data_IF_687263675400
#
_entry.id   IF_687263675400
#
_cell.length_a   1.000
_cell.length_b   1.000
_cell.length_c   1.000
_cell.angle_alpha   90.00
_cell.angle_beta   90.00
_cell.angle_gamma   90.00
#
_symmetry.space_group_name_H-M   'P 1'
#
loop_
_entity.id
_entity.type
_entity.pdbx_description
1 polymer ?
#
# COMPACT_ATOMS: atom_id res chain seq x y z
N UNK A 1 -25.30 -80.93 2.84
CA UNK A 1 -26.79 -80.70 2.12
C UNK A 1 -26.99 -79.08 2.26
N UNK A 2 -27.84 -78.91 1.14
CA UNK A 2 -27.59 -77.66 0.55
C UNK A 2 -28.50 -76.90 1.41
N UNK A 3 -28.44 -75.20 1.48
CA UNK A 3 -28.84 -74.36 1.83
C UNK A 3 -28.52 -72.81 1.76
N UNK A 4 -28.95 -72.13 1.15
CA UNK A 4 -28.77 -70.97 0.61
C UNK A 4 -28.95 -69.74 1.71
N UNK A 5 -28.17 -68.70 2.39
CA UNK A 5 -29.05 -67.58 2.14
C UNK A 5 -27.88 -66.33 1.24
N UNK A 6 -28.99 -65.57 0.76
CA UNK A 6 -28.86 -64.52 -0.06
C UNK A 6 -28.45 -63.23 0.93
N UNK A 7 -27.54 -62.80 0.85
CA UNK A 7 -27.60 -61.03 1.06
C UNK A 7 -27.55 -60.70 -0.09
N UNK A 8 -28.94 -59.32 0.34
CA UNK A 8 -29.16 -58.33 -0.78
C UNK A 8 -28.43 -57.41 -0.43
N UNK A 9 -27.66 -56.97 -1.66
CA UNK A 9 -27.36 -55.90 -1.67
C UNK A 9 -27.81 -54.62 -1.94
N UNK A 10 -28.08 -53.35 -1.13
CA UNK A 10 -28.70 -52.08 -1.74
C UNK A 10 -27.68 -51.09 -2.32
N UNK A 11 -27.65 -51.07 -3.29
CA UNK A 11 -26.58 -50.01 -3.94
C UNK A 11 -27.10 -48.73 -4.13
N UNK A 12 -26.39 -47.61 -2.92
CA UNK A 12 -27.41 -46.72 -2.99
C UNK A 12 -26.69 -45.78 -4.54
N UNK A 13 -27.17 -45.56 -5.24
CA UNK A 13 -26.44 -44.52 -6.45
C UNK A 13 -27.35 -42.94 -6.39
N UNK A 14 -26.15 -42.27 -5.86
CA UNK A 14 -26.41 -40.69 -5.94
C UNK A 14 -25.77 -40.24 -7.70
N UNK A 15 -26.95 -40.01 -8.10
CA UNK A 15 -27.01 -38.96 -9.73
C UNK A 15 -26.69 -37.54 -9.09
N UNK A 16 -24.95 -37.66 -9.38
CA UNK A 16 -25.04 -35.87 -9.46
C UNK A 16 -25.50 -35.31 -11.23
N UNK A 17 -26.70 -34.12 -10.84
CA UNK A 17 -26.99 -33.92 -12.08
C UNK A 17 -25.83 -32.39 -12.15
N UNK A 18 -25.14 -32.53 -13.20
CA UNK A 18 -24.23 -31.08 -13.65
C UNK A 18 -24.72 -30.49 -14.72
N UNK A 19 -25.73 -29.32 -14.47
CA UNK A 19 -26.13 -28.72 -15.24
C UNK A 19 -25.29 -27.76 -16.04
N UNK A 20 -24.88 -27.80 -17.07
CA UNK A 20 -24.01 -26.68 -17.76
C UNK A 20 -24.81 -25.27 -18.02
N UNK A 21 -24.70 -24.60 -17.50
CA UNK A 21 -24.73 -22.56 -17.90
C UNK A 21 -24.40 -22.75 -18.95
N UNK A 22 -24.82 -22.78 -20.27
CA UNK A 22 -24.38 -22.12 -21.47
C UNK A 22 -23.76 -21.02 -21.03
N UNK A 23 -22.32 -20.75 -21.30
CA UNK A 23 -21.87 -19.46 -21.79
C UNK A 23 -22.42 -18.29 -22.75
N UNK A 24 -23.15 -17.26 -22.29
CA UNK A 24 -23.89 -16.14 -23.12
C UNK A 24 -22.78 -15.87 -24.34
N UNK A 25 -23.09 -15.92 -25.49
CA UNK A 25 -22.36 -15.35 -27.13
C UNK A 25 -22.50 -14.13 -26.77
N UNK A 26 -21.42 -13.23 -26.88
CA UNK A 26 -21.54 -11.54 -26.96
C UNK A 26 -20.19 -11.55 -28.04
N UNK A 27 -20.17 -12.31 -29.35
CA UNK A 27 -19.62 -11.83 -30.56
C UNK A 27 -19.49 -10.60 -31.13
N UNK A 28 -21.26 -10.58 -31.18
CA UNK A 28 -22.11 -9.60 -31.73
C UNK A 28 -22.06 -8.27 -31.24
N UNK A 29 -21.92 -8.22 -29.84
CA UNK A 29 -21.02 -6.92 -28.81
C UNK A 29 -19.82 -6.59 -28.97
N UNK A 30 -19.04 -7.66 -29.14
CA UNK A 30 -17.98 -7.09 -29.12
C UNK A 30 -17.43 -6.84 -30.55
N UNK A 31 -17.97 -7.10 -31.54
CA UNK A 31 -17.56 -6.47 -32.90
C UNK A 31 -17.90 -5.38 -32.84
N UNK A 32 -19.30 -5.15 -32.14
CA UNK A 32 -19.55 -3.62 -32.70
C UNK A 32 -19.11 -2.59 -31.68
N UNK A 33 -18.20 -3.26 -30.50
CA UNK A 33 -17.37 -2.30 -29.41
C UNK A 33 -16.14 -1.91 -29.89
N UNK A 34 -15.84 -2.67 -30.51
CA UNK A 34 -13.99 -2.82 -31.64
C UNK A 34 -14.33 -2.08 -32.71
N UNK A 35 -15.90 -1.61 -33.14
CA UNK A 35 -15.40 -0.88 -34.22
C UNK A 35 -15.92 0.74 -33.72
N UNK A 36 -15.85 0.85 -32.64
CA UNK A 36 -15.91 1.89 -32.16
C UNK A 36 -14.68 2.82 -31.31
N UNK A 37 -14.13 1.70 -30.27
CA UNK A 37 -12.57 1.91 -29.98
C UNK A 37 -12.00 0.42 -30.00
N UNK A 38 -10.95 0.53 -31.02
CA UNK A 38 -9.86 -0.60 -31.51
C UNK A 38 -9.63 -1.47 -30.23
N UNK A 39 -10.41 -2.66 -30.09
CA UNK A 39 -9.55 -3.83 -28.57
C UNK A 39 -10.97 -3.37 -28.09
N UNK A 40 -12.11 -2.92 -27.92
CA UNK A 40 -13.00 -2.87 -27.31
C UNK A 40 -14.06 -4.05 -27.46
N UNK A 41 -14.73 -4.47 -25.95
CA UNK A 41 -15.93 -5.18 -26.10
C UNK A 41 -17.00 -4.98 -24.77
N UNK A 42 -18.34 -6.10 -25.36
CA UNK A 42 -19.13 -5.24 -24.88
C UNK A 42 -19.79 -6.27 -22.99
N UNK A 43 -19.70 -4.92 -22.50
CA UNK A 43 -19.50 -5.48 -20.74
C UNK A 43 -21.29 -5.52 -20.50
N UNK A 44 -21.63 -6.65 -21.21
CA UNK A 44 -23.02 -7.21 -20.86
C UNK A 44 -23.38 -7.99 -20.02
N UNK A 45 -22.63 -7.69 -18.71
CA UNK A 45 -22.68 -7.92 -17.57
C UNK A 45 -23.26 -6.33 -16.15
N UNK A 46 -22.62 -5.23 -17.44
CA UNK A 46 -23.04 -4.15 -16.57
C UNK A 46 -24.53 -3.52 -16.84
N UNK A 47 -24.99 -2.86 -16.58
CA UNK A 47 -27.16 -2.51 -16.43
C UNK A 47 -26.86 -0.90 -16.50
N UNK A 48 -27.14 0.04 -17.53
CA UNK A 48 -27.02 -1.08 -19.13
C UNK A 48 -25.75 -1.66 -19.59
N UNK A 49 -26.03 -2.49 -20.22
CA UNK A 49 -24.85 -3.21 -20.76
C UNK A 49 -23.97 -1.79 -21.47
N UNK A 50 -22.35 -1.84 -21.69
CA UNK A 50 -21.90 -1.03 -22.54
C UNK A 50 -20.46 -0.83 -22.77
N UNK A 51 -20.04 -0.58 -23.74
CA UNK A 51 -18.73 -1.03 -24.62
C UNK A 51 -17.24 -0.96 -23.10
N UNK A 52 -16.17 -1.69 -23.55
CA UNK A 52 -15.25 -1.02 -22.66
C UNK A 52 -14.49 0.22 -23.33
N UNK A 53 -14.31 1.04 -22.94
CA UNK A 53 -13.33 2.10 -22.85
C UNK A 53 -14.34 3.40 -23.71
N UNK A 54 -15.74 3.19 -23.87
CA UNK A 54 -16.87 4.09 -24.03
C UNK A 54 -18.18 3.80 -23.42
N UNK A 55 -18.62 5.11 -23.25
CA UNK A 55 -20.38 4.53 -22.78
C UNK A 55 -21.22 4.52 -23.66
N UNK A 56 -20.81 3.82 -24.66
CA UNK A 56 -21.39 3.78 -25.24
C UNK A 56 -22.58 2.17 -25.47
N UNK A 57 -24.01 2.03 -25.55
CA UNK A 57 -24.53 0.50 -25.43
C UNK A 57 -24.45 0.07 -26.40
N UNK A 58 -24.28 -1.43 -25.89
CA UNK A 58 -24.02 -2.48 -26.32
C UNK A 58 -25.46 -3.60 -26.33
N UNK A 59 -25.09 -4.42 -27.38
CA UNK A 59 -26.24 -6.07 -26.32
C UNK A 59 -25.52 -7.45 -27.16
N UNK A 60 -25.43 -8.43 -26.48
CA UNK A 60 -25.14 -9.64 -27.29
C UNK A 60 -26.12 -10.30 -27.60
N UNK A 61 -27.57 -10.04 -28.19
CA UNK A 61 -28.60 -10.18 -28.54
C UNK A 61 -28.39 -9.79 -30.34
N UNK A 62 -28.11 -11.24 -30.67
CA UNK A 62 -28.16 -10.87 -32.57
C UNK A 62 -29.65 -10.46 -33.35
N UNK A 63 -29.93 -8.86 -32.68
CA UNK A 63 -30.92 -8.42 -33.76
C UNK A 63 -30.69 -6.96 -33.84
N UNK A 64 -30.60 -6.66 -34.86
CA UNK A 64 -30.07 -5.04 -34.74
C UNK A 64 -31.08 -4.17 -34.75
N UNK A 65 -30.95 -2.54 -34.43
CA UNK A 65 -31.88 -2.19 -33.66
C UNK A 65 -33.00 -2.06 -34.09
N UNK A 66 -34.35 -2.64 -34.21
CA UNK A 66 -35.75 -2.18 -34.96
C UNK A 66 -36.23 -1.06 -33.82
N UNK A 67 -36.48 0.15 -34.20
CA UNK A 67 -37.22 1.46 -33.90
C UNK A 67 -37.17 1.88 -32.63
N UNK A 68 -37.12 2.87 -32.34
CA UNK A 68 -37.53 4.25 -31.99
C UNK A 68 -38.18 4.33 -30.15
N UNK A 69 -37.49 5.34 -29.29
CA UNK A 69 -38.20 6.27 -28.93
C UNK A 69 -37.45 7.51 -29.19
N UNK A 70 -38.03 8.63 -29.33
CA UNK A 70 -37.55 9.92 -29.95
C UNK A 70 -36.75 10.68 -29.05
N UNK A 71 -36.20 11.58 -29.07
CA UNK A 71 -35.62 12.36 -28.48
C UNK A 71 -35.47 13.61 -29.63
N UNK A 72 -36.22 14.81 -29.50
CA UNK A 72 -35.62 16.06 -30.52
C UNK A 72 -34.49 16.45 -30.54
N UNK A 73 -34.06 16.43 -31.67
CA UNK A 73 -32.79 17.28 -32.42
C UNK A 73 -33.88 18.53 -32.59
N UNK A 74 -33.26 19.62 -32.02
CA UNK A 74 -33.84 21.12 -31.83
C UNK A 74 -32.35 21.64 -32.86
N UNK A 75 -32.03 21.18 -33.98
CA UNK A 75 -30.98 22.21 -35.38
C UNK A 75 -31.63 23.55 -35.19
N UNK A 76 -30.64 24.37 -34.71
CA UNK A 76 -30.38 26.04 -35.31
C UNK A 76 -29.56 26.36 -35.98
N UNK A 77 -29.43 26.53 -37.13
CA UNK A 77 -28.57 27.10 -38.05
C UNK A 77 -27.62 28.34 -37.47
N UNK A 78 -26.49 28.19 -37.89
CA UNK A 78 -25.25 29.37 -37.96
C UNK A 78 -24.52 29.66 -39.12
N UNK A 79 -24.51 30.31 -40.19
CA UNK A 79 -23.44 30.89 -41.41
C UNK A 79 -21.95 30.96 -40.94
N UNK A 80 -21.12 30.83 -41.99
CA UNK A 80 -20.09 30.66 -41.70
C UNK A 80 -19.11 31.76 -41.75
N UNK A 81 -18.35 31.79 -41.04
CA UNK A 81 -17.06 33.42 -40.74
C UNK A 81 -16.28 33.17 -40.05
N UNK A 82 -14.91 33.70 -40.35
CA UNK A 82 -13.87 32.85 -40.92
C UNK A 82 -12.35 32.90 -40.03
N UNK A 83 -11.61 31.75 -40.47
CA UNK A 83 -10.23 31.51 -40.23
C UNK A 83 -9.69 32.48 -38.98
N UNK A 84 -9.23 32.65 -37.55
CA UNK A 84 -8.15 33.23 -36.93
C UNK A 84 -7.88 31.70 -36.17
N UNK A 85 -6.35 31.50 -36.06
CA UNK A 85 -6.11 30.93 -35.23
C UNK A 85 -5.69 30.93 -34.41
N UNK A 86 -6.15 30.10 -33.06
CA UNK A 86 -5.82 30.56 -31.54
C UNK A 86 -5.11 29.46 -31.10
N UNK A 87 -4.07 29.64 -30.24
CA UNK A 87 -3.10 28.11 -29.97
C UNK A 87 -3.99 27.02 -29.56
N UNK A 88 -3.15 25.98 -29.32
CA UNK A 88 -3.49 24.42 -28.83
C UNK A 88 -3.78 24.83 -27.53
N UNK A 89 -4.87 24.72 -27.26
CA UNK A 89 -4.73 25.02 -25.51
C UNK A 89 -4.75 23.26 -25.48
N UNK A 90 -3.76 23.34 -24.60
CA UNK A 90 -3.08 22.26 -23.91
C UNK A 90 -3.99 21.19 -23.18
N UNK A 91 -4.65 20.20 -23.52
CA UNK A 91 -4.92 18.94 -22.75
C UNK A 91 -4.79 18.70 -21.25
N UNK A 92 -5.55 19.74 -20.48
CA UNK A 92 -5.25 19.77 -19.37
C UNK A 92 -6.37 18.57 -18.50
N UNK A 93 -5.34 17.44 -18.24
CA UNK A 93 -6.25 16.31 -17.42
C UNK A 93 -6.63 16.49 -16.31
N UNK A 94 -7.45 15.72 -15.85
CA UNK A 94 -8.48 16.22 -14.81
C UNK A 94 -7.44 16.37 -13.53
N UNK A 95 -7.44 16.96 -12.64
CA UNK A 95 -6.82 16.96 -11.38
C UNK A 95 -6.77 15.92 -10.71
N UNK A 96 -5.57 15.63 -10.43
CA UNK A 96 -5.11 14.21 -9.25
C UNK A 96 -6.38 14.19 -8.26
N UNK A 97 -6.98 13.52 -8.14
CA UNK A 97 -8.33 13.57 -6.76
C UNK A 97 -7.50 13.82 -5.54
N UNK A 98 -7.89 14.64 -4.56
CA UNK A 98 -7.35 15.48 -3.55
C UNK A 98 -7.10 14.53 -2.73
N UNK A 99 -6.85 13.04 -2.47
CA UNK A 99 -6.97 12.37 -1.42
C UNK A 99 -5.92 11.24 -1.78
N UNK A 100 -4.70 11.76 -2.38
CA UNK A 100 -3.07 10.88 -2.70
C UNK A 100 -2.89 11.36 -1.44
N UNK A 101 -2.05 10.45 -0.95
CA UNK A 101 -1.63 9.92 0.56
C UNK A 101 -0.86 8.18 0.77
N UNK A 102 0.39 8.63 -0.28
CA UNK A 102 1.80 7.77 0.00
C UNK A 102 2.30 7.77 1.15
N UNK A 103 3.14 6.88 1.99
CA UNK A 103 3.07 6.87 3.02
C UNK A 103 4.96 6.63 2.01
N UNK A 104 5.67 7.40 2.89
CA UNK A 104 7.48 7.56 2.59
C UNK A 104 8.06 6.60 4.10
N UNK A 105 9.24 5.64 3.57
CA UNK A 105 10.13 4.86 4.39
C UNK A 105 11.41 4.97 4.20
N UNK A 106 12.15 5.42 4.75
CA UNK A 106 13.58 5.40 4.72
C UNK A 106 14.47 4.77 5.84
N UNK A 107 15.73 4.46 5.73
CA UNK A 107 16.68 3.87 6.16
C UNK A 107 17.31 4.79 6.83
N UNK A 108 17.96 5.49 6.27
CA UNK A 108 19.23 6.58 6.64
C UNK A 108 18.88 7.23 7.39
N UNK A 109 19.80 7.07 9.02
CA UNK A 109 19.41 7.96 10.08
C UNK A 109 20.22 9.50 9.10
N UNK A 110 20.41 9.63 8.54
CA UNK A 110 21.35 10.87 8.16
C UNK A 110 20.65 12.20 8.11
N UNK A 111 19.19 11.84 7.00
CA UNK A 111 17.95 12.87 7.50
C UNK A 111 17.83 13.82 8.43
N UNK A 112 18.26 12.96 9.26
CA UNK A 112 17.76 13.89 11.11
C UNK A 112 19.42 13.85 11.78
N UNK A 113 20.22 12.80 11.66
CA UNK A 113 21.77 12.94 12.26
C UNK A 113 22.56 13.89 12.02
N UNK A 114 22.97 13.46 10.42
CA UNK A 114 23.73 14.28 9.76
C UNK A 114 23.41 15.58 8.88
N UNK A 115 22.44 16.13 8.57
CA UNK A 115 21.59 17.02 8.28
C UNK A 115 21.65 17.12 6.98
N UNK A 116 21.44 15.80 5.90
CA UNK A 116 20.90 15.29 4.97
C UNK A 116 19.80 16.04 4.61
N UNK A 117 19.23 17.21 4.06
CA UNK A 117 18.03 17.64 3.86
C UNK A 117 17.67 17.04 2.51
N UNK A 118 17.71 15.92 2.07
CA UNK A 118 17.03 15.53 0.66
C UNK A 118 15.54 15.08 1.07
N UNK A 119 15.33 14.27 2.00
CA UNK A 119 13.92 13.90 2.57
C UNK A 119 13.23 14.69 2.67
N UNK A 120 13.57 15.85 3.76
CA UNK A 120 12.61 16.77 3.68
C UNK A 120 12.55 18.20 2.53
N UNK A 121 13.13 17.98 1.61
CA UNK A 121 13.08 18.70 0.48
C UNK A 121 12.82 18.54 -0.32
N UNK A 122 12.71 16.56 -0.85
CA UNK A 122 11.50 16.10 -1.55
C UNK A 122 9.62 16.34 -0.81
N UNK A 123 9.51 16.37 0.53
CA UNK A 123 8.34 16.36 0.93
C UNK A 123 7.90 18.12 0.98
N UNK A 124 8.96 18.79 0.64
CA UNK A 124 8.64 19.99 0.09
C UNK A 124 8.15 20.53 -0.79
N UNK A 125 8.84 19.91 -1.79
CA UNK A 125 8.53 19.92 -3.25
C UNK A 125 6.84 19.78 -3.66
N UNK A 126 6.30 20.46 -4.36
CA UNK A 126 5.03 20.11 -5.10
C UNK A 126 4.65 18.83 -5.85
N UNK A 127 5.71 17.78 -5.96
CA UNK A 127 5.58 16.61 -5.86
C UNK A 127 5.90 16.01 -5.33
N UNK A 128 6.09 16.19 -4.02
CA UNK A 128 6.16 15.55 -2.54
C UNK A 128 4.75 15.56 -1.62
N UNK A 129 4.68 16.96 -2.02
CA UNK A 129 2.97 17.18 -1.29
C UNK A 129 2.04 16.66 -2.11
N UNK A 130 2.47 17.04 -3.03
CA UNK A 130 0.90 15.84 -3.74
C UNK A 130 0.70 14.50 -3.82
N UNK A 131 2.08 13.53 -3.59
CA UNK A 131 2.17 12.09 -3.72
C UNK A 131 2.42 11.43 -1.93
N UNK A 132 3.71 12.59 -1.27
CA UNK A 132 3.71 11.88 0.23
C UNK A 132 3.19 12.56 0.92
N UNK A 133 2.35 12.96 1.71
CA UNK A 133 1.37 13.34 2.08
C UNK A 133 0.91 12.64 3.27
N UNK A 134 1.29 10.93 3.16
CA UNK A 134 0.87 9.95 4.10
C UNK A 134 2.17 10.37 5.33
N UNK A 135 2.50 8.77 5.84
CA UNK A 135 2.91 8.29 7.04
C UNK A 135 4.78 8.65 6.24
N UNK A 136 5.58 9.00 7.72
CA UNK A 136 6.78 9.44 7.53
C UNK A 136 7.49 8.30 8.50
N UNK A 137 8.53 7.33 7.86
CA UNK A 137 9.26 6.77 8.62
C UNK A 137 10.85 6.73 8.16
N UNK A 138 11.14 7.11 9.62
CA UNK A 138 12.98 7.17 9.88
C UNK A 138 13.48 6.28 10.61
N UNK A 139 14.49 5.62 10.05
CA UNK A 139 15.59 4.84 10.94
C UNK A 139 15.51 5.44 11.97
N UNK A 140 15.60 5.41 13.38
CA UNK A 140 16.66 5.66 14.70
C UNK A 140 17.11 5.33 15.32
N UNK A 141 17.26 3.85 15.45
CA UNK A 141 17.90 2.77 15.73
C UNK A 141 18.11 1.63 15.05
N UNK A 142 19.24 0.59 15.55
CA UNK A 142 19.29 -0.51 14.85
C UNK A 142 20.12 -1.63 16.10
N UNK A 143 20.02 -2.60 15.99
CA UNK A 143 20.69 -3.81 16.96
C UNK A 143 21.62 -3.58 17.65
N UNK A 144 22.85 -2.41 16.93
CA UNK A 144 24.18 -2.00 17.39
C UNK A 144 23.53 -0.39 18.33
N UNK A 145 22.87 -0.17 18.59
CA UNK A 145 23.11 1.19 19.23
C UNK A 145 21.16 1.11 20.14
N UNK A 146 20.57 0.19 20.29
CA UNK A 146 19.47 -0.21 20.73
C UNK A 146 19.12 0.46 22.36
N UNK A 147 20.50 0.65 23.31
CA UNK A 147 20.53 1.62 24.16
C UNK A 147 20.55 2.98 23.97
N UNK A 148 20.52 3.56 22.94
CA UNK A 148 20.73 4.65 22.76
C UNK A 148 20.22 5.50 21.28
N UNK A 149 19.80 6.42 21.47
CA UNK A 149 19.37 7.35 20.24
C UNK A 149 20.62 8.24 19.65
N UNK A 150 21.79 7.69 19.00
CA UNK A 150 23.04 8.74 18.20
C UNK A 150 22.30 10.34 18.16
N UNK A 151 22.86 11.18 18.65
CA UNK A 151 22.20 12.61 18.05
C UNK A 151 20.87 13.02 18.74
N UNK A 152 20.49 12.27 19.71
CA UNK A 152 19.03 12.84 20.26
C UNK A 152 18.68 13.83 20.00
N UNK A 153 19.33 15.35 20.52
CA UNK A 153 19.19 16.26 20.32
C UNK A 153 18.76 16.59 19.08
N UNK A 154 19.33 16.22 18.07
CA UNK A 154 19.09 16.69 17.06
C UNK A 154 17.14 15.95 15.92
N UNK A 155 16.76 15.18 16.96
CA UNK A 155 15.47 14.63 16.23
C UNK A 155 14.80 15.29 16.26
N UNK A 156 14.10 15.99 17.73
CA UNK A 156 13.60 16.95 17.84
C UNK A 156 13.08 18.56 16.83
N UNK A 157 14.45 18.87 16.46
CA UNK A 157 14.34 19.65 15.09
C UNK A 157 14.21 19.73 14.02
N UNK A 158 14.49 18.30 13.96
CA UNK A 158 14.21 17.73 12.57
C UNK A 158 12.61 17.71 12.25
N UNK A 159 11.87 16.95 13.29
CA UNK A 159 10.22 16.66 13.55
C UNK A 159 9.56 18.12 13.14
N UNK A 160 10.15 19.12 13.65
CA UNK A 160 9.61 20.30 13.76
C UNK A 160 9.95 20.73 12.53
N UNK A 161 11.14 20.84 12.04
CA UNK A 161 10.84 21.49 10.31
C UNK A 161 10.76 20.31 9.04
N UNK A 162 10.42 18.94 9.54
CA UNK A 162 9.69 18.86 8.59
C UNK A 162 8.67 18.86 8.56
N UNK A 163 7.69 18.84 9.45
CA UNK A 163 6.28 19.41 9.77
C UNK A 163 5.77 20.93 9.08
N UNK A 164 7.05 22.08 9.63
CA UNK A 164 7.11 23.43 9.02
C UNK A 164 6.78 23.06 7.04
N UNK A 165 8.43 22.32 6.66
CA UNK A 165 8.71 22.60 5.36
C UNK A 165 8.05 21.78 4.42
N UNK A 166 7.65 20.79 5.17
CA UNK A 166 6.49 19.65 4.08
C UNK A 166 4.95 20.31 3.78
N UNK A 167 4.39 20.75 5.48
CA UNK A 167 3.07 20.58 5.74
C UNK A 167 2.09 19.14 6.28
N UNK A 168 3.02 18.38 5.78
CA UNK A 168 2.51 16.82 6.33
C UNK A 168 1.92 16.42 7.76
N UNK A 169 1.03 16.59 8.10
CA UNK A 169 -0.02 16.49 9.27
C UNK A 169 -0.20 14.66 9.58
N UNK A 170 0.31 14.06 8.91
CA UNK A 170 0.53 12.71 9.21
C UNK A 170 1.58 11.65 10.26
N UNK A 171 1.30 10.42 10.56
CA UNK A 171 2.60 10.14 11.70
C UNK A 171 4.12 10.12 11.05
N UNK A 172 4.74 10.44 12.15
CA UNK A 172 6.57 10.62 12.11
C UNK A 172 6.74 9.42 12.68
N UNK A 173 6.91 7.59 12.47
CA UNK A 173 7.29 7.00 12.69
C UNK A 173 8.66 6.79 13.01
N UNK A 174 9.10 6.85 13.94
CA UNK A 174 10.52 6.77 14.73
C UNK A 174 11.29 4.77 15.12
N UNK A 175 11.83 4.66 13.59
CA UNK A 175 11.89 2.99 13.41
C UNK A 175 13.26 2.65 14.18
N UNK A 176 12.77 1.42 15.02
CA UNK A 176 13.75 0.54 15.40
C UNK A 176 13.77 -0.90 14.52
N UNK A 177 14.87 -0.56 13.48
CA UNK A 177 14.86 -1.49 12.44
C UNK A 177 16.44 -1.77 11.98
N UNK A 178 16.14 -2.51 11.01
CA UNK A 178 17.24 -3.55 10.26
C UNK A 178 18.22 -4.73 11.28
N UNK A 179 17.07 -5.09 11.76
CA UNK A 179 17.57 -6.55 12.25
C UNK A 179 16.43 -7.94 11.91
N UNK A 180 17.57 -8.92 11.54
CA UNK A 180 17.30 -9.93 10.84
C UNK A 180 17.82 -11.56 12.04
N UNK A 181 18.13 -11.00 13.11
CA UNK A 181 19.05 -12.22 14.38
C UNK A 181 17.79 -11.63 15.10
N UNK A 182 16.84 -13.09 15.87
CA UNK A 182 16.21 -13.05 17.21
C UNK A 182 16.85 -12.69 18.30
N UNK A 183 16.52 -11.39 18.47
CA UNK A 183 17.46 -10.94 19.29
C UNK A 183 16.36 -10.36 20.90
N UNK A 184 15.21 -10.29 20.93
CA UNK A 184 13.93 -9.76 21.15
C UNK A 184 14.41 -8.72 22.65
N UNK A 185 15.01 -9.55 23.11
CA UNK A 185 15.90 -8.13 24.27
C UNK A 185 15.91 -7.25 24.38
N UNK A 186 16.82 -7.12 23.35
CA UNK A 186 16.95 -5.91 22.17
C UNK A 186 16.07 -4.67 22.11
N UNK A 187 15.08 -5.33 21.75
CA UNK A 187 13.74 -4.69 21.04
C UNK A 187 12.92 -4.05 22.33
N UNK A 188 12.81 -4.96 23.72
CA UNK A 188 12.38 -4.28 24.83
C UNK A 188 12.94 -3.35 25.89
N UNK A 189 14.70 -3.47 25.66
CA UNK A 189 15.50 -2.29 25.59
C UNK A 189 15.04 -1.11 25.04
N UNK A 190 15.00 -1.38 23.96
CA UNK A 190 14.95 0.01 23.18
C UNK A 190 13.23 0.67 23.43
N UNK A 191 12.26 -0.02 23.90
CA UNK A 191 11.45 0.75 24.28
C UNK A 191 11.83 1.60 25.52
N UNK A 192 12.52 1.39 26.63
CA UNK A 192 13.17 2.38 27.49
C UNK A 192 13.60 3.22 27.26
N UNK A 193 15.10 3.49 26.25
CA UNK A 193 15.59 4.27 25.22
C UNK A 193 14.95 5.21 24.90
N UNK A 194 13.81 4.82 24.24
CA UNK A 194 13.02 5.82 23.58
C UNK A 194 11.55 6.77 24.63
N UNK A 195 11.50 5.54 25.65
CA UNK A 195 10.65 6.34 26.60
C UNK A 195 11.44 7.49 27.08
N UNK A 196 12.91 7.13 27.56
CA UNK A 196 14.10 8.24 27.85
C UNK A 196 14.01 9.19 27.10
N UNK A 197 14.25 9.20 26.02
CA UNK A 197 14.42 10.31 25.20
C UNK A 197 12.66 11.27 24.98
N UNK A 198 11.77 10.46 25.52
CA UNK A 198 10.41 11.51 25.31
C UNK A 198 10.53 12.22 26.49
N UNK A 199 11.01 11.67 27.95
CA UNK A 199 10.59 12.29 28.89
C UNK A 199 11.91 13.39 29.09
N UNK A 200 13.28 13.49 28.24
CA UNK A 200 13.90 14.31 28.84
C UNK A 200 14.27 15.27 27.06
N UNK A 201 13.42 14.43 26.48
CA UNK A 201 13.56 15.73 25.07
C UNK A 201 11.95 16.26 24.33
N UNK A 202 11.09 16.17 24.82
CA UNK A 202 9.73 16.16 24.07
C UNK A 202 9.00 16.43 25.42
N UNK A 203 9.11 18.36 25.62
CA UNK A 203 7.75 18.69 26.01
C UNK A 203 5.79 18.41 25.66
N UNK A 204 5.19 18.53 26.35
CA UNK A 204 3.75 18.84 25.89
C UNK A 204 3.48 19.81 24.81
N UNK A 205 4.72 21.34 24.98
CA UNK A 205 4.58 22.49 23.88
C UNK A 205 5.39 21.91 22.88
N UNK A 206 6.18 20.79 22.76
CA UNK A 206 6.98 20.57 21.83
C UNK A 206 5.69 18.70 20.66
N UNK A 207 5.50 18.00 22.00
CA UNK A 207 4.61 17.02 21.02
C UNK A 207 3.11 17.67 20.74
N UNK A 208 2.65 18.88 20.85
CA UNK A 208 1.86 19.86 19.81
C UNK A 208 2.10 20.33 18.79
N UNK A 209 3.83 20.13 18.48
CA UNK A 209 3.94 20.99 17.09
C UNK A 209 4.90 19.63 16.55
N UNK A 210 4.96 18.38 16.79
CA UNK A 210 5.15 17.38 16.26
C UNK A 210 4.10 16.49 16.00
N UNK A 211 3.54 16.25 16.99
CA UNK A 211 2.03 14.82 16.89
C UNK A 211 1.55 14.55 15.64
N UNK A 212 1.34 13.51 14.91
CA UNK A 212 1.51 12.48 15.43
C UNK A 212 2.72 11.71 15.42
N UNK A 213 3.44 11.00 16.61
CA UNK A 213 4.64 10.60 16.23
C UNK A 213 4.45 9.25 16.55
N UNK A 214 5.04 7.97 16.53
CA UNK A 214 5.15 6.67 17.23
C UNK A 214 6.38 6.28 16.90
N UNK A 215 6.85 5.31 17.41
CA UNK A 215 7.83 4.03 17.89
C UNK A 215 7.10 2.65 17.00
N UNK A 216 8.21 2.99 16.13
CA UNK A 216 7.63 1.56 14.55
C UNK A 216 9.03 1.12 14.85
N UNK A 217 8.26 -0.46 15.17
CA UNK A 217 9.49 -1.73 14.62
C UNK A 217 9.21 -2.76 13.58
N UNK A 218 10.39 -2.55 12.91
CA UNK A 218 10.82 -2.68 11.37
C UNK A 218 11.75 -4.26 11.92
N UNK A 219 11.02 -5.39 12.40
CA UNK A 219 12.39 -6.55 12.78
C UNK A 219 11.90 -7.49 11.76
N UNK A 220 12.66 -8.21 11.91
CA UNK A 220 12.30 -10.11 10.79
C UNK A 220 12.69 -10.86 11.64
N UNK A 221 12.30 -12.13 11.56
CA UNK A 221 12.36 -13.19 12.16
C UNK A 221 12.36 -13.42 13.90
N UNK A 222 11.68 -12.65 14.52
CA UNK A 222 11.02 -12.37 16.06
C UNK A 222 10.65 -13.63 16.42
N UNK A 223 10.50 -14.39 17.53
CA UNK A 223 9.62 -15.17 18.31
C UNK A 223 8.27 -14.29 18.93
N UNK A 224 7.55 -15.21 18.34
CA UNK A 224 5.88 -14.54 19.24
C UNK A 224 6.16 -14.36 20.05
N UNK A 225 7.31 -14.73 21.57
CA UNK A 225 6.62 -14.20 23.05
C UNK A 225 7.20 -12.96 23.40
N UNK A 226 8.54 -12.38 21.94
CA UNK A 226 9.25 -11.01 22.50
C UNK A 226 8.47 -10.31 21.78
N UNK A 227 7.90 -10.73 20.29
CA UNK A 227 6.89 -9.61 19.95
C UNK A 227 5.92 -9.10 21.05
N UNK A 228 5.39 -9.68 21.57
CA UNK A 228 4.18 -9.88 22.38
C UNK A 228 5.03 -9.08 23.93
N UNK A 229 5.70 -9.38 24.27
CA UNK A 229 6.71 -8.52 25.88
C UNK A 229 6.76 -7.21 25.25
N UNK A 230 7.50 -7.00 23.89
CA UNK A 230 7.61 -5.54 23.84
C UNK A 230 6.73 -4.98 23.16
N UNK A 231 5.59 -5.22 22.74
CA UNK A 231 4.65 -4.44 22.63
C UNK A 231 3.65 -4.07 23.89
N UNK A 232 3.42 -5.09 24.75
CA UNK A 232 2.89 -5.21 25.80
C UNK A 232 3.73 -3.72 26.93
N UNK A 233 5.27 -4.14 26.37
CA UNK A 233 5.95 -2.46 27.41
C UNK A 233 5.86 -1.95 26.55
N UNK A 234 6.10 -1.35 25.19
CA UNK A 234 5.84 -0.37 24.26
C UNK A 234 4.15 0.43 24.88
N UNK A 235 2.80 -0.38 25.30
CA UNK A 235 1.89 0.48 25.38
C UNK A 235 1.88 0.61 26.97
N UNK A 236 3.00 0.47 27.74
CA UNK A 236 2.50 0.81 29.02
C UNK A 236 3.90 1.65 29.37
N UNK A 237 4.99 2.22 28.41
CA UNK A 237 5.58 3.19 28.31
C UNK A 237 4.89 4.49 27.38
N UNK A 238 3.90 4.55 26.58
CA UNK A 238 3.21 5.07 26.00
C UNK A 238 1.99 5.83 27.36
N UNK A 239 1.88 5.23 27.61
CA UNK A 239 0.53 5.51 29.00
C UNK A 239 1.09 6.09 30.28
N UNK A 240 2.46 6.25 30.46
CA UNK A 240 3.12 6.33 31.59
C UNK A 240 3.87 7.90 30.68
N UNK A 241 4.47 8.02 29.70
CA UNK A 241 5.11 8.96 29.15
C UNK A 241 3.93 9.95 29.24
N UNK A 242 2.67 9.73 28.03
CA UNK A 242 1.62 10.64 28.04
C UNK A 242 0.83 11.00 29.09
N UNK A 243 0.73 10.52 30.10
CA UNK A 243 0.21 10.90 31.31
C UNK A 243 1.19 11.59 32.40
N UNK A 244 2.54 11.20 32.52
CA UNK A 244 3.73 12.24 32.74
C UNK A 244 4.00 13.27 32.66
N UNK A 245 4.06 13.28 31.01
CA UNK A 245 4.37 14.22 29.99
C UNK A 245 3.02 15.58 29.46
N UNK A 246 2.30 14.89 29.72
CA UNK A 246 1.08 15.81 29.46
C UNK A 246 0.43 15.80 28.15
N UNK A 247 0.96 14.47 27.42
CA UNK A 247 0.92 14.35 26.15
C UNK A 247 -0.83 14.76 25.39
N UNK A 248 -1.45 14.78 24.40
CA UNK A 248 -2.85 15.07 24.20
C UNK A 248 -3.14 13.76 23.60
N UNK A 249 -4.10 13.10 23.87
CA UNK A 249 -4.71 11.55 23.50
C UNK A 249 -4.22 11.70 21.90
N UNK A 250 -4.08 10.71 21.30
CA UNK A 250 -3.82 10.51 20.31
C UNK A 250 -2.50 10.96 19.22
N UNK A 251 -1.25 11.50 20.36
CA UNK A 251 0.18 12.12 20.15
C UNK A 251 1.13 11.16 19.70
N UNK A 252 1.42 9.99 20.43
CA UNK A 252 2.09 8.98 20.57
C UNK A 252 1.77 7.29 19.82
N UNK A 253 2.15 6.91 19.12
CA UNK A 253 1.47 5.52 18.71
C UNK A 253 2.69 4.56 18.73
N UNK A 254 2.05 2.79 18.69
CA UNK A 254 2.70 1.85 18.78
C UNK A 254 2.60 1.23 17.39
N UNK A 255 3.36 1.35 16.40
CA UNK A 255 3.51 0.10 14.89
C UNK A 255 4.96 -0.70 15.29
N UNK A 256 4.32 -1.80 14.68
CA UNK A 256 5.23 -3.16 14.78
C UNK A 256 5.01 -3.83 13.15
N UNK A 257 6.04 -3.89 12.32
CA UNK A 257 6.31 -4.38 11.08
C UNK A 257 5.46 -5.89 10.83
N UNK A 258 4.65 -6.42 10.15
CA UNK A 258 4.26 -7.90 9.66
C UNK A 258 5.19 -8.20 8.49
N UNK A 259 6.23 -8.93 8.73
CA UNK A 259 6.96 -9.47 7.55
C UNK A 259 6.43 -10.61 6.79
N UNK A 260 6.65 -10.91 5.82
CA UNK A 260 6.30 -12.32 5.05
C UNK A 260 6.52 -13.48 5.19
N UNK A 261 7.39 -13.57 6.04
CA UNK A 261 7.69 -15.26 6.58
C UNK A 261 6.68 -15.81 7.54
N UNK A 262 6.32 -16.60 7.62
CA UNK A 262 4.98 -17.01 8.55
C UNK A 262 5.33 -17.07 10.08
N UNK A 263 5.00 -16.48 10.45
CA UNK A 263 4.65 -16.32 12.01
C UNK A 263 3.05 -15.21 12.39
N UNK A 264 2.49 -16.38 12.47
CA UNK A 264 0.51 -16.11 12.66
C UNK A 264 0.38 -15.89 14.13
N UNK A 265 1.33 -16.18 15.10
CA UNK A 265 0.83 -15.91 16.49
C UNK A 265 1.48 -14.65 16.55
N UNK A 266 2.68 -14.59 15.99
CA UNK A 266 3.58 -13.03 16.08
C UNK A 266 2.52 -11.70 15.68
N UNK A 267 1.97 -12.38 14.92
CA UNK A 267 1.03 -11.14 13.86
C UNK A 267 -0.63 -11.46 14.43
N UNK A 268 -0.96 -12.09 15.08
CA UNK A 268 -2.19 -12.01 16.35
C UNK A 268 -1.25 -11.09 16.77
N UNK A 269 -0.53 -10.68 18.21
CA UNK A 269 0.03 -10.40 18.88
C UNK A 269 -0.02 -8.87 18.80
N UNK A 270 0.52 -8.55 16.93
CA UNK A 270 0.20 -7.27 16.99
C UNK A 270 -0.69 -6.71 16.48
N UNK A 271 -1.61 -7.27 15.96
CA UNK A 271 -3.00 -6.61 15.80
C UNK A 271 -3.57 -6.70 17.15
N UNK A 272 -3.79 -7.40 17.75
CA UNK A 272 -3.93 -7.31 19.03
C UNK A 272 -3.51 -6.07 20.02
N UNK A 273 -2.41 -5.75 20.02
CA UNK A 273 -1.62 -5.05 21.57
C UNK A 273 -0.50 -3.32 20.65
N UNK A 274 -0.65 -3.88 19.13
CA UNK A 274 0.18 -2.51 18.32
C UNK A 274 -1.51 -1.52 18.43
N UNK A 275 -0.82 -0.12 18.19
CA UNK A 275 -2.15 1.18 17.44
C UNK A 275 -2.00 0.96 15.76
N UNK A 276 -0.80 0.55 15.25
CA UNK A 276 -0.22 0.77 14.23
C UNK A 276 0.23 -0.70 13.76
N UNK A 277 -0.05 -1.13 12.47
CA UNK A 277 0.77 -2.54 11.79
C UNK A 277 0.89 -2.30 10.73
N UNK A 278 2.50 -2.17 9.79
CA UNK A 278 3.36 -1.83 8.64
C UNK A 278 3.38 -3.17 8.01
N UNK A 279 2.39 -3.12 7.19
CA UNK A 279 2.42 -5.31 6.64
C UNK A 279 3.29 -5.00 5.49
N UNK A 280 4.38 -5.65 4.84
CA UNK A 280 5.43 -5.54 4.13
C UNK A 280 4.17 -6.87 3.09
N UNK A 281 4.11 -6.30 1.76
CA UNK A 281 3.49 -7.39 0.57
C UNK A 281 4.79 -7.75 -0.13
N UNK A 282 5.86 -7.36 0.44
CA UNK A 282 7.31 -7.80 -0.52
C UNK A 282 8.19 -8.76 -0.13
N UNK A 283 9.20 -8.93 -0.27
CA UNK A 283 10.53 -9.76 0.22
C UNK A 283 10.87 -10.13 1.68
N UNK A 284 10.28 -11.40 1.82
CA UNK A 284 10.61 -12.13 2.73
C UNK A 284 10.07 -13.62 2.86
N UNK A 285 10.80 -14.72 2.98
CA UNK A 285 10.19 -15.96 1.98
C UNK A 285 8.46 -16.38 2.14
N UNK A 286 8.27 -16.41 1.14
CA UNK A 286 6.80 -17.38 1.23
C UNK A 286 7.58 -18.87 0.87
N UNK A 287 8.11 -20.09 1.09
CA UNK A 287 8.76 -21.01 0.36
C UNK A 287 7.43 -21.53 -0.48
N UNK A 288 7.96 -21.57 -2.14
CA UNK A 288 6.94 -22.62 -2.90
C UNK A 288 7.39 -21.56 -4.52
N UNK A 289 6.97 -22.30 -5.15
CA UNK A 289 6.80 -22.46 -6.55
C UNK A 289 5.08 -21.36 -6.62
N UNK A 290 5.30 -20.37 -6.47
CA UNK A 290 4.04 -19.52 -6.24
C UNK A 290 3.72 -18.08 -7.16
N UNK A 291 3.07 -17.89 -7.53
CA UNK A 291 2.37 -17.05 -8.53
C UNK A 291 3.48 -15.78 -7.95
N UNK A 292 2.80 -15.42 -6.57
CA UNK A 292 4.33 -14.66 -6.16
C UNK A 292 4.06 -13.07 -6.54
N UNK A 293 2.98 -12.91 -7.09
CA UNK A 293 2.36 -11.50 -7.31
C UNK A 293 1.85 -10.76 -6.03
N UNK A 294 1.50 -9.38 -6.18
CA UNK A 294 1.23 -8.98 -5.20
C UNK A 294 -0.26 -8.77 -4.56
N UNK A 295 -1.83 -9.27 -5.44
CA UNK A 295 -2.70 -9.94 -4.74
C UNK A 295 -2.30 -11.17 -4.59
N UNK A 296 -1.51 -12.53 -4.96
CA UNK A 296 -1.17 -13.58 -4.22
C UNK A 296 -0.96 -13.20 -3.29
N UNK A 297 0.31 -12.04 -2.57
CA UNK A 297 0.67 -12.05 -1.58
C UNK A 297 -0.49 -11.49 -0.51
N UNK A 298 -1.38 -10.63 -0.80
CA UNK A 298 -2.46 -10.16 0.21
C UNK A 298 -2.98 -10.67 0.57
N UNK A 299 -3.69 -12.08 -0.51
CA UNK A 299 -4.08 -13.29 0.17
C UNK A 299 -4.02 -13.79 0.94
N UNK A 300 -2.16 -14.33 1.11
CA UNK A 300 -1.70 -15.25 1.58
C UNK A 300 -1.71 -14.31 3.05
N UNK A 301 -0.87 -12.61 3.19
CA UNK A 301 -1.19 -12.33 4.42
C UNK A 301 -2.65 -11.59 5.75
N UNK A 302 -3.53 -12.25 5.08
CA UNK A 302 -4.75 -12.19 5.31
C UNK A 302 -5.63 -13.08 5.59
N UNK A 303 -4.89 -14.63 4.91
CA UNK A 303 -5.72 -15.72 5.01
C UNK A 303 -4.56 -16.62 6.01
N UNK A 304 -3.53 -16.75 5.74
CA UNK A 304 -2.23 -17.70 6.25
C UNK A 304 -1.27 -16.45 7.70
N UNK A 305 -1.39 -15.47 7.39
CA UNK A 305 -0.24 -14.98 8.28
C UNK A 305 -0.78 -13.80 9.62
N UNK A 306 -2.21 -13.14 9.01
CA UNK A 306 -3.34 -12.56 10.06
C UNK A 306 -4.59 -13.67 9.84
N UNK A 307 -4.64 -14.96 10.69
CA UNK A 307 -5.29 -15.73 10.21
C UNK A 307 -6.60 -14.99 11.42
N UNK A 308 -6.40 -14.33 12.13
CA UNK A 308 -7.37 -13.92 13.14
C UNK A 308 -8.30 -12.63 12.49
N UNK A 309 -7.77 -11.79 10.79
CA UNK A 309 -7.93 -10.79 10.71
C UNK A 309 -9.25 -11.32 9.74
N UNK A 310 -9.52 -12.40 10.03
CA UNK A 310 -10.56 -12.90 8.54
C UNK A 310 -11.64 -13.95 9.36
N UNK A 311 -11.17 -14.12 11.06
CA UNK A 311 -12.25 -15.27 11.92
C UNK A 311 -12.98 -14.16 12.54
N UNK A 312 -13.96 -14.64 13.08
CA UNK A 312 -14.39 -14.02 14.07
C UNK A 312 -13.69 -13.56 15.57
N UNK A 313 -14.18 -12.32 15.76
CA UNK A 313 -13.22 -11.50 16.77
C UNK A 313 -12.69 -10.49 16.71
N UNK A 314 -12.35 -10.66 14.89
CA UNK A 314 -11.86 -9.67 14.00
C UNK A 314 -11.80 -7.68 14.28
N UNK A 315 -12.94 -8.00 14.61
CA UNK A 315 -13.56 -6.67 15.58
C UNK A 315 -12.96 -6.32 16.44
N UNK A 316 -12.21 -6.84 17.53
CA UNK A 316 -11.60 -6.71 18.92
C UNK A 316 -9.88 -6.80 18.30
N UNK A 317 -9.53 -6.54 16.94
CA UNK A 317 -8.53 -6.14 16.95
C UNK A 317 -8.09 -4.82 17.20
N UNK A 318 -6.71 -4.26 17.44
CA UNK A 318 -6.66 -2.96 17.82
C UNK A 318 -5.71 -2.15 16.18
N UNK A 319 -4.87 -2.93 15.69
CA UNK A 319 -4.01 -2.44 15.12
C UNK A 319 -4.90 -1.80 13.50
N UNK A 320 -4.30 -0.69 13.18
CA UNK A 320 -4.45 -0.34 11.57
C UNK A 320 -3.76 -0.33 10.86
N UNK A 321 -3.76 -1.72 9.65
CA UNK A 321 -2.99 -2.31 8.79
C UNK A 321 -2.76 -0.42 7.96
N UNK A 322 -1.15 -0.92 7.38
CA UNK A 322 -0.72 0.16 6.47
C UNK A 322 -0.01 -1.14 5.69
N UNK A 323 -0.88 -1.06 4.09
CA UNK A 323 0.33 -2.05 3.56
C UNK A 323 1.76 -1.05 2.92
N UNK A 324 2.74 -1.86 2.64
CA UNK A 324 3.82 -1.80 2.74
C UNK A 324 4.65 -2.50 1.62
N UNK A 325 4.70 -1.50 0.75
CA UNK A 325 5.80 -2.16 -0.56
C UNK A 325 7.27 -1.77 -0.95
N UNK A 326 7.80 -2.66 -1.70
CA UNK A 326 9.54 -2.81 -1.75
C UNK A 326 9.58 -1.68 -3.45
N UNK A 327 9.94 -0.72 -2.91
CA UNK A 327 11.31 0.05 -3.76
C UNK A 327 12.12 -0.12 -4.21
N UNK A 328 13.02 -0.37 -3.68
CA UNK A 328 14.25 -1.05 -4.25
C UNK A 328 14.59 -2.04 -5.08
N UNK A 329 15.62 -1.63 -5.64
CA UNK A 329 15.58 -2.42 -7.26
C UNK A 329 16.71 -3.98 -6.81
N UNK A 330 17.24 -4.01 -5.01
CA UNK A 330 17.57 -5.07 -5.01
C UNK A 330 17.44 -6.30 -4.76
N UNK A 331 15.74 -6.30 -4.86
CA UNK A 331 14.68 -7.40 -4.07
C UNK A 331 15.38 -8.86 -4.92
N UNK A 332 16.55 -9.09 -5.82
CA UNK A 332 16.34 -10.34 -6.13
C UNK A 332 15.75 -10.74 -7.19
N UNK A 333 15.60 -12.73 -7.19
CA UNK A 333 14.70 -13.55 -7.39
C UNK A 333 13.40 -12.70 -7.56
N UNK A 334 12.47 -12.91 -7.86
CA UNK A 334 11.41 -11.96 -8.11
C UNK A 334 10.95 -10.79 -8.17
N UNK A 335 12.11 -9.96 -8.76
CA UNK A 335 12.30 -8.80 -8.52
C UNK A 335 11.29 -7.62 -9.50
N UNK A 336 11.24 -8.23 -10.61
CA UNK A 336 9.82 -7.88 -11.66
C UNK A 336 8.20 -7.85 -10.92
N UNK A 337 8.02 -8.76 -9.78
CA UNK A 337 6.90 -9.38 -9.26
C UNK A 337 6.58 -8.30 -8.09
N UNK A 338 7.28 -7.95 -7.72
CA UNK A 338 6.95 -7.25 -5.68
C UNK A 338 7.58 -6.32 -5.60
N UNK A 339 8.65 -5.46 -6.25
CA UNK A 339 9.71 -4.51 -6.26
C UNK A 339 8.52 -3.72 -7.35
N UNK A 340 8.34 -1.86 -6.83
CA UNK A 340 8.06 -1.20 -7.76
C UNK A 340 9.18 -0.96 -8.44
N UNK A 341 10.37 -1.01 -8.15
CA UNK A 341 11.69 -0.79 -8.67
C UNK A 341 11.52 -0.92 -10.71
N UNK A 342 11.17 -2.36 -10.64
CA UNK A 342 10.61 -3.38 -11.84
C UNK A 342 9.71 -2.12 -12.63
N UNK A 343 8.76 -1.10 -12.16
CA UNK A 343 8.35 0.00 -12.71
C UNK A 343 8.81 1.05 -13.12
N UNK A 344 9.94 1.49 -13.36
CA UNK A 344 10.68 2.30 -13.44
C UNK A 344 10.67 3.36 -14.41
N UNK A 345 10.57 4.38 -14.80
CA UNK A 345 9.91 5.60 -15.47
C UNK A 345 11.36 6.76 -15.62
N UNK A 346 11.36 7.32 -16.89
CA UNK A 346 12.27 8.80 -17.44
C UNK A 346 11.63 9.88 -17.30
N UNK A 347 10.10 9.13 -17.26
CA UNK A 347 9.20 10.75 -17.56
C UNK A 347 7.83 10.79 -16.48
N UNK A 348 7.35 11.40 -16.55
CA UNK A 348 6.45 11.89 -15.38
C UNK A 348 5.17 12.72 -16.03
N UNK A 349 4.08 12.50 -16.10
CA UNK A 349 3.29 11.21 -15.80
C UNK A 349 3.78 9.89 -17.23
N UNK A 350 3.65 8.54 -16.41
CA UNK A 350 3.40 7.71 -17.59
C UNK A 350 2.73 6.28 -16.88
N UNK A 351 1.85 5.93 -17.66
CA UNK A 351 0.54 4.74 -17.08
C UNK A 351 1.29 3.77 -17.19
N UNK A 352 2.50 3.19 -17.43
CA UNK A 352 3.59 1.51 -17.28
C UNK A 352 4.64 1.91 -16.40
N UNK A 353 4.57 2.94 -15.76
CA UNK A 353 5.83 3.15 -14.19
C UNK A 353 5.63 4.46 -13.82
N UNK A 354 6.71 4.76 -12.31
CA UNK A 354 6.18 5.66 -11.58
C UNK A 354 5.71 5.60 -10.90
N UNK A 355 4.91 6.83 -10.25
CA UNK A 355 4.30 7.13 -9.02
C UNK A 355 2.52 6.45 -8.95
N UNK A 356 2.51 7.05 -10.37
CA UNK A 356 0.88 6.73 -10.80
C UNK A 356 0.36 5.95 -10.67
N UNK A 357 1.66 5.12 -11.66
CA UNK A 357 1.28 3.56 -11.60
C UNK A 357 1.48 2.73 -10.29
N UNK A 358 2.18 3.04 -9.43
CA UNK A 358 2.29 2.35 -8.33
C UNK A 358 0.99 2.58 -7.70
N UNK A 359 0.64 4.11 -7.63
CA UNK A 359 -0.98 4.32 -6.77
C UNK A 359 -2.10 3.88 -7.29
N UNK A 360 -1.61 3.79 -8.64
CA UNK A 360 -3.17 2.83 -9.51
C UNK A 360 -3.52 1.43 -9.17
N UNK A 361 -2.38 0.64 -9.45
CA UNK A 361 -1.88 -0.82 -8.80
C UNK A 361 -2.14 -0.70 -7.90
N UNK A 362 -1.98 -0.16 -6.54
CA UNK A 362 -2.30 -0.95 -5.15
C UNK A 362 -4.00 -0.30 -4.98
N UNK A 363 -4.57 0.62 -5.94
CA UNK A 363 -6.39 0.58 -5.62
C UNK A 363 -6.93 -0.51 -6.18
N UNK A 364 -6.01 -0.20 -7.41
CA UNK A 364 -6.45 -1.93 -7.82
C UNK A 364 -6.36 -3.29 -6.86
N UNK A 365 -5.50 -3.61 -6.19
CA UNK A 365 -4.87 -4.50 -5.52
C UNK A 365 -6.37 -4.33 -4.39
N UNK A 366 -6.19 -3.14 -3.64
CA UNK A 366 -7.90 -2.95 -2.21
C UNK A 366 -9.14 -2.99 -3.11
N UNK A 367 -9.06 -2.57 -4.26
CA UNK A 367 -10.48 -3.40 -4.81
C UNK A 367 -10.59 -4.89 -5.16
N UNK A 368 -9.68 -5.44 -5.37
CA UNK A 368 -9.47 -6.96 -5.40
C UNK A 368 -9.22 -7.48 -4.61
N UNK A 369 -8.90 -6.90 -3.29
CA UNK A 369 -9.10 -7.59 -1.83
C UNK A 369 -10.44 -7.74 -1.26
N UNK A 370 -11.37 -7.11 -1.63
CA UNK A 370 -12.74 -7.18 -1.37
C UNK A 370 -13.67 -7.72 -2.49
N UNK A 371 -13.26 -7.78 -4.18
CA UNK A 371 -14.12 -8.18 -5.14
C UNK A 371 -13.31 -9.34 -4.71
N UNK A 372 -12.78 -9.92 -4.65
CA UNK A 372 -11.96 -11.55 -4.99
C UNK A 372 -12.49 -12.48 -3.61
N UNK A 373 -13.09 -11.71 -2.77
CA UNK A 373 -13.62 -12.11 -1.55
C UNK A 373 -12.57 -12.53 -0.28
N UNK A 374 -11.62 -11.66 -0.35
CA UNK A 374 -10.54 -11.80 0.77
C UNK A 374 -10.90 -11.64 2.00
N UNK A 375 -11.37 -10.45 1.93
CA UNK A 375 -12.16 -9.78 2.89
C UNK A 375 -13.45 -9.37 2.32
N UNK A 376 -14.38 -9.30 3.32
CA UNK A 376 -15.18 -8.32 3.65
C UNK A 376 -14.97 -6.65 3.35
N UNK A 377 -15.97 -5.74 2.57
CA UNK A 377 -15.72 -4.51 2.46
C UNK A 377 -15.67 -3.79 4.43
N UNK A 378 -16.83 -4.47 5.21
CA UNK A 378 -16.75 -4.31 6.39
C UNK A 378 -15.33 -4.77 6.98
N UNK A 379 -14.50 -5.44 7.10
CA UNK A 379 -13.42 -5.91 7.48
C UNK A 379 -12.28 -5.04 6.58
N UNK A 380 -12.12 -4.47 5.71
CA UNK A 380 -11.41 -4.33 5.31
C UNK A 380 -11.54 -2.68 6.21
N UNK A 381 -12.42 -1.91 6.01
CA UNK A 381 -12.40 -0.59 6.66
C UNK A 381 -12.27 -0.97 8.04
N UNK A 382 -12.75 -1.60 8.81
CA UNK A 382 -12.10 -2.12 9.91
C UNK A 382 -10.48 -2.13 10.38
N UNK A 383 -10.17 -2.74 9.55
CA UNK A 383 -8.78 -3.24 9.71
C UNK A 383 -7.55 -2.39 9.23
N UNK A 384 -8.01 -1.75 8.02
CA UNK A 384 -6.68 -0.83 7.27
C UNK A 384 -6.81 0.08 7.71
N UNK A 385 -5.88 1.38 7.26
CA UNK A 385 -5.96 2.38 7.76
C UNK A 385 -6.46 3.65 6.64
N UNK A 386 -7.74 3.41 6.42
CA UNK A 386 -8.60 3.93 4.95
C UNK A 386 -8.70 5.37 4.79
N UNK A 387 -8.34 5.98 6.36
CA UNK A 387 -8.71 7.43 5.96
C UNK A 387 -7.35 8.62 7.20
N UNK A 388 -6.02 7.26 7.42
CA UNK A 388 -4.74 7.76 7.30
C UNK A 388 -3.83 7.39 6.15
N UNK A 389 -2.84 6.73 6.29
CA UNK A 389 -1.76 6.43 4.89
C UNK A 389 -1.92 5.25 5.06
N UNK A 390 -3.22 4.75 4.00
CA UNK A 390 -3.37 3.18 3.83
C UNK A 390 -1.63 2.61 2.98
N UNK A 391 -1.14 3.41 2.35
CA UNK A 391 -0.02 2.90 1.36
C UNK A 391 1.45 3.55 1.74
N UNK A 392 2.44 2.87 1.86
CA UNK A 392 3.86 3.44 2.13
C UNK A 392 4.84 2.59 0.94
N UNK A 393 5.35 3.40 0.29
CA UNK A 393 6.50 2.60 -0.25
C UNK A 393 8.27 2.63 0.58
N UNK A 394 8.70 1.46 0.37
CA UNK A 394 10.20 1.44 1.15
C UNK A 394 10.68 1.82 0.35
N UNK A 395 11.43 1.90 1.23
CA UNK A 395 13.44 2.46 0.52
C UNK A 395 13.35 3.22 -0.82
N UNK A 396 12.86 4.86 0.13
CA UNK A 396 13.28 6.22 -0.34
C UNK A 396 14.30 6.58 -1.31
N UNK A 397 15.14 5.93 -1.10
CA UNK A 397 16.71 6.39 -1.41
C UNK A 397 16.71 5.87 -3.25
N UNK A 398 15.44 4.98 -3.48
CA UNK A 398 15.00 4.20 -4.80
C UNK A 398 13.67 5.08 -5.25
N UNK A 399 12.92 5.15 -4.19
CA UNK A 399 11.43 5.97 -4.83
C UNK A 399 11.07 7.36 -4.99
N UNK A 400 12.64 7.89 -4.80
CA UNK A 400 12.26 9.23 -4.92
C UNK A 400 12.86 9.57 -6.46
N UNK A 401 12.94 8.19 -7.23
CA UNK A 401 13.32 8.34 -8.51
C UNK A 401 12.17 8.11 -9.51
N UNK A 402 10.88 7.68 -8.86
CA UNK A 402 9.58 7.19 -9.84
C UNK A 402 9.33 8.33 -10.12
N UNK A 403 9.35 10.09 -9.95
CA UNK A 403 8.41 11.10 -10.38
C UNK A 403 9.76 11.71 -11.77
N UNK A 404 10.09 10.67 -12.72
CA UNK A 404 10.81 11.00 -13.57
C UNK A 404 12.50 11.66 -13.85
N UNK A 405 13.02 11.20 -14.82
CA UNK A 405 14.48 12.12 -14.96
C UNK A 405 14.40 13.88 -14.78
N UNK A 406 13.58 14.44 -15.22
CA UNK A 406 13.34 15.51 -15.25
C UNK A 406 13.11 16.27 -13.60
N UNK A 407 12.25 15.87 -12.74
CA UNK A 407 11.98 15.88 -11.66
C UNK A 407 13.90 15.45 -10.88
N UNK A 408 13.78 14.13 -11.05
CA UNK A 408 15.39 13.93 -10.64
C UNK A 408 16.64 14.41 -10.83
N UNK A 409 16.28 15.25 -12.04
CA UNK A 409 18.09 16.37 -12.52
C UNK A 409 17.51 17.47 -11.85
N UNK A 410 16.26 18.39 -11.45
CA UNK A 410 15.88 19.35 -10.65
C UNK A 410 16.16 19.16 -9.27
N UNK A 411 15.84 18.19 -8.35
CA UNK A 411 16.15 17.89 -7.04
C UNK A 411 17.76 17.12 -6.70
N UNK A 412 18.64 17.36 -8.26
CA UNK A 412 19.74 16.78 -7.87
C UNK A 412 20.16 15.28 -7.36
N UNK A 413 19.18 14.32 -7.83
CA UNK A 413 19.23 13.27 -7.65
C UNK A 413 19.93 12.24 -8.44
N UNK A 414 21.14 12.30 -8.72
CA UNK A 414 22.19 11.90 -9.71
C UNK A 414 21.87 10.43 -10.09
N UNK A 415 21.87 9.81 -8.80
CA UNK A 415 21.70 8.18 -8.82
C UNK A 415 21.03 8.02 -9.27
N UNK A 416 19.44 8.09 -9.05
CA UNK A 416 17.90 8.35 -10.18
C UNK A 416 18.69 8.24 -11.74
N UNK A 417 19.36 8.83 -12.40
CA UNK A 417 19.92 9.53 -13.65
C UNK A 417 20.92 7.88 -13.87
N UNK A 418 21.87 7.80 -13.36
CA UNK A 418 22.99 7.01 -13.30
C UNK A 418 22.86 5.63 -13.04
N UNK A 419 22.17 4.92 -12.07
CA UNK A 419 22.21 3.90 -11.75
C UNK A 419 20.44 3.14 -11.77
N UNK A 420 19.31 3.91 -11.04
CA UNK A 420 18.25 3.61 -11.17
C UNK A 420 17.56 3.19 -12.42
N UNK A 421 17.72 3.53 -13.51
CA UNK A 421 17.30 3.25 -14.74
C UNK A 421 17.98 2.06 -15.11
N UNK A 422 19.20 1.62 -14.77
CA UNK A 422 20.14 0.40 -15.08
C UNK A 422 19.62 -0.77 -14.05
N UNK A 423 19.39 -0.57 -13.17
CA UNK A 423 18.77 -1.26 -12.23
C UNK A 423 17.05 -1.82 -12.05
N UNK A 424 16.32 -1.23 -12.64
CA UNK A 424 15.09 -1.22 -12.85
C UNK A 424 14.90 -2.21 -14.25
N UNK A 425 15.77 -1.90 -15.35
CA UNK A 425 16.22 -2.56 -15.72
C UNK A 425 16.16 -4.21 -15.88
N UNK A 426 16.98 -4.21 -14.69
CA UNK A 426 17.21 -5.34 -14.29
C UNK A 426 16.53 -6.21 -13.52
N UNK A 427 16.06 -5.38 -13.01
CA UNK A 427 14.71 -6.09 -12.23
C UNK A 427 13.39 -6.34 -12.91
N UNK A 428 13.48 -5.74 -14.19
CA UNK A 428 11.98 -6.29 -14.66
C UNK A 428 12.64 -7.83 -15.93
N UNK A 429 13.52 -7.88 -15.73
CA UNK A 429 14.59 -9.22 -16.13
C UNK A 429 14.52 -10.22 -15.57
N UNK A 430 14.49 -10.36 -14.31
CA UNK A 430 14.57 -10.98 -13.11
C UNK A 430 13.13 -11.33 -12.78
#
# INVERSE_FOLDING_TARGET
>A
MSGRRTLSSVLCALLLGVSSSAAVDCSAGDQYCASIVSGSYCKYYETPSVCQGSNTPCSCGGSGPTTSTKFLDKTTTKKPVPTTSRPTAATTRPPVTSDVRFGTYSWSQDYWRSGDKSLTQFGASDMGKLWNSGDVYVNVADQTNYDRIHNQEKLLPWMKDWRKSTGNTERIWLTYGDIKSSNGNRMAQFVDTFGEYLKNFISANDMRAIAPIGLSFDVEHMEPEDIKKTLLKAQEMKEDVTNKMGYAPGSLFIDFAIEGEKNTLGTQYIMQYADHATMMLYRNAIDGDYKDDLLYRMNYMMTEQCEVCTQPGWENLKAKITIMLEGSCEAGKYCKKLSMCAYGTDSYPDPSGGIEYAWDLLNELKARTVSDGILTQEQFDYLYDIHGSLYVIHDWEWVRCYYGDEFSRQMGYKNCISQYNELSNQCKIQ
#
